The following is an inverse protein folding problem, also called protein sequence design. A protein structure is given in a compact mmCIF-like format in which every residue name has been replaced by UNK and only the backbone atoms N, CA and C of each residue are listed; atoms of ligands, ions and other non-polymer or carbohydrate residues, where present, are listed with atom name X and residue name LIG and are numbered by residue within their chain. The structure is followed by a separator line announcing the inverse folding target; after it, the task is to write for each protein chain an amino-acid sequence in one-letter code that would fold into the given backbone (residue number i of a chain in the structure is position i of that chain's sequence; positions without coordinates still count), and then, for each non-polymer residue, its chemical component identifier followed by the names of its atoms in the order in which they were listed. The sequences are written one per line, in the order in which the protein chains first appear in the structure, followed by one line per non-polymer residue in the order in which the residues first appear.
data_IF_998795915960
#
_entry.id   IF_998795915960
#
_cell.length_a   1.000
_cell.length_b   1.000
_cell.length_c   1.000
_cell.angle_alpha   90.00
_cell.angle_beta   90.00
_cell.angle_gamma   90.00
#
_symmetry.space_group_name_H-M   'P 1'
#
loop_
_entity.id
_entity.type
_entity.pdbx_description
1 polymer ?
#
# COMPACT_ATOMS: atom_id res chain seq x y z
N UNK A 1 -1.72 -11.55 4.87
CA UNK A 1 -1.35 -12.11 3.53
C UNK A 1 0.24 -12.65 3.88
N UNK A 2 1.46 -13.01 3.64
CA UNK A 2 1.99 -13.81 4.18
C UNK A 2 1.47 -15.23 4.40
N UNK A 3 0.71 -15.81 5.33
CA UNK A 3 0.47 -16.57 5.87
C UNK A 3 -0.66 -17.37 5.05
N UNK A 4 -1.02 -16.33 4.09
CA UNK A 4 -2.44 -17.12 3.22
C UNK A 4 -1.24 -17.42 2.37
N UNK A 5 -0.48 -16.85 1.22
CA UNK A 5 0.24 -16.76 0.75
C UNK A 5 1.11 -18.53 0.48
N UNK A 6 1.19 -18.44 1.86
CA UNK A 6 2.42 -20.30 2.35
C UNK A 6 1.61 -21.24 2.07
N UNK A 7 -0.04 -21.06 2.69
CA UNK A 7 -0.96 -22.55 2.61
C UNK A 7 -1.49 -22.57 1.37
N UNK A 8 -1.44 -21.38 -0.04
CA UNK A 8 -1.60 -21.52 -1.41
C UNK A 8 -0.51 -22.42 -1.77
N UNK A 9 0.86 -21.62 -1.36
CA UNK A 9 2.16 -22.11 -2.20
C UNK A 9 2.16 -24.04 -1.69
N UNK A 10 1.83 -24.20 -0.38
CA UNK A 10 1.69 -25.55 0.04
C UNK A 10 0.51 -26.37 -0.54
N UNK A 11 -0.59 -26.16 -0.85
CA UNK A 11 -1.93 -26.78 -1.33
C UNK A 11 -1.26 -27.00 -3.03
N UNK A 12 -0.35 -25.75 -3.99
CA UNK A 12 -0.20 -26.16 -5.14
C UNK A 12 0.56 -27.25 -5.53
N UNK A 13 2.10 -27.09 -3.96
CA UNK A 13 3.11 -27.97 -4.30
C UNK A 13 2.53 -29.58 -3.71
N UNK A 14 1.51 -30.11 -3.23
CA UNK A 14 1.06 -30.88 -2.62
C UNK A 14 -0.44 -31.50 -3.97
N UNK A 15 -0.24 -30.81 -4.76
CA UNK A 15 -1.33 -30.73 -6.19
C UNK A 15 -0.75 -32.04 -7.15
N UNK A 16 -0.26 -33.34 -7.02
CA UNK A 16 0.15 -34.34 -7.89
C UNK A 16 -1.05 -35.26 -8.22
N UNK A 17 -2.08 -34.78 -8.14
CA UNK A 17 -3.00 -35.93 -8.68
C UNK A 17 -4.39 -35.28 -9.12
N UNK A 18 -5.20 -35.15 -10.37
CA UNK A 18 -6.80 -34.88 -10.49
C UNK A 18 -7.35 -36.07 -10.21
N UNK A 19 -8.57 -35.82 -10.27
CA UNK A 19 -9.96 -34.41 -10.59
C UNK A 19 -10.86 -34.43 -9.16
N UNK A 20 -10.06 -33.63 -8.74
CA UNK A 20 -11.55 -32.63 -7.86
C UNK A 20 -11.22 -30.95 -9.23
N UNK A 21 -12.16 -30.56 -8.92
CA UNK A 21 -12.59 -29.24 -9.60
C UNK A 21 -11.89 -28.37 -8.94
N UNK A 22 -10.99 -27.72 -9.99
CA UNK A 22 -10.01 -26.13 -10.07
C UNK A 22 -10.70 -25.12 -8.82
N UNK A 23 -11.07 -25.86 -7.71
CA UNK A 23 -11.15 -25.24 -6.37
C UNK A 23 -10.04 -24.05 -6.09
N UNK A 24 -9.04 -24.32 -5.79
CA UNK A 24 -7.69 -23.92 -5.29
C UNK A 24 -7.31 -22.56 -6.43
N UNK A 25 -7.77 -22.86 -7.65
CA UNK A 25 -7.15 -21.86 -8.90
C UNK A 25 -8.18 -20.96 -8.52
N UNK A 26 -9.49 -20.99 -8.43
CA UNK A 26 -10.62 -20.18 -7.90
C UNK A 26 -9.79 -19.10 -6.69
N UNK A 27 -9.18 -19.93 -5.75
CA UNK A 27 -9.20 -19.22 -4.24
C UNK A 27 -7.57 -18.70 -4.75
N UNK A 28 -6.93 -19.20 -5.53
CA UNK A 28 -5.83 -18.04 -6.21
C UNK A 28 -6.07 -16.55 -6.33
N UNK A 29 -7.41 -16.91 -7.75
CA UNK A 29 -7.38 -16.04 -8.20
C UNK A 29 -8.15 -14.72 -7.82
N UNK A 30 -8.62 -14.96 -6.98
CA UNK A 30 -10.10 -14.42 -5.75
C UNK A 30 -8.72 -13.58 -4.71
N UNK A 31 -8.04 -14.47 -4.28
CA UNK A 31 -6.64 -14.02 -3.81
C UNK A 31 -5.88 -12.93 -4.20
N UNK A 32 -5.70 -13.08 -5.58
CA UNK A 32 -5.04 -11.76 -6.19
C UNK A 32 -5.36 -10.91 -6.70
N UNK A 33 -6.86 -11.22 -6.74
CA UNK A 33 -7.67 -9.88 -6.93
C UNK A 33 -7.65 -9.23 -5.79
N UNK A 34 -8.06 -9.76 -4.79
CA UNK A 34 -8.15 -9.15 -3.22
C UNK A 34 -7.31 -8.19 -3.18
N UNK A 35 -5.96 -8.78 -2.79
CA UNK A 35 -4.32 -8.21 -3.24
C UNK A 35 -4.34 -6.94 -3.67
N UNK A 36 -4.72 -7.30 -5.06
CA UNK A 36 -4.77 -6.05 -6.00
C UNK A 36 -5.85 -4.92 -5.75
N UNK A 37 -6.50 -5.25 -5.28
CA UNK A 37 -7.88 -4.08 -4.61
C UNK A 37 -7.06 -3.76 -3.05
N UNK A 38 -6.53 -4.58 -2.64
CA UNK A 38 -5.41 -3.67 -1.29
C UNK A 38 -4.83 -2.41 -1.98
N UNK A 39 -3.76 -3.01 -2.79
CA UNK A 39 -2.69 -2.56 -3.26
C UNK A 39 -3.28 -1.18 -3.69
N UNK A 40 -4.21 -0.86 -4.30
CA UNK A 40 -4.99 0.17 -5.31
C UNK A 40 -5.29 0.89 -4.02
N UNK A 41 -6.02 0.55 -3.16
CA UNK A 41 -6.61 1.58 -2.21
C UNK A 41 -5.29 2.32 -0.96
N UNK A 42 -4.03 1.31 -1.03
CA UNK A 42 -3.16 1.78 0.00
C UNK A 42 -2.21 2.81 -0.84
N UNK A 43 -1.64 2.70 -2.58
CA UNK A 43 -1.72 3.28 -3.35
C UNK A 43 -2.59 4.80 -3.03
N UNK A 44 -3.66 4.78 -3.24
CA UNK A 44 -4.68 5.74 -3.80
C UNK A 44 -5.05 6.60 -2.24
N UNK A 45 -5.10 6.33 -1.04
CA UNK A 45 -4.81 6.67 0.15
C UNK A 45 -3.79 7.83 0.41
N UNK A 46 -2.29 6.80 -0.40
CA UNK A 46 -0.53 7.64 -0.47
C UNK A 46 -0.74 8.72 -1.15
N UNK A 47 -1.17 8.32 -2.51
CA UNK A 47 -0.43 9.17 -3.61
C UNK A 47 -1.03 10.66 -3.76
N UNK A 48 -2.21 11.19 -2.87
CA UNK A 48 -2.27 12.12 -3.38
C UNK A 48 -2.07 13.19 -2.04
N UNK A 49 -1.46 13.95 -1.49
CA UNK A 49 -0.95 15.07 -0.72
C UNK A 49 -2.23 15.91 -0.12
N UNK A 50 -2.99 15.97 -1.66
CA UNK A 50 -4.11 16.90 -1.35
C UNK A 50 -5.61 16.57 -0.63
N UNK A 51 -5.61 15.29 -0.30
CA UNK A 51 -6.54 14.70 0.35
C UNK A 51 -6.64 13.93 1.42
N UNK A 52 -7.37 14.29 2.29
CA UNK A 52 -7.81 13.24 3.88
C UNK A 52 -6.66 14.11 4.66
N UNK A 53 -6.08 13.06 5.50
CA UNK A 53 -5.12 13.56 6.47
C UNK A 53 -3.96 14.15 5.99
N UNK A 54 -3.66 13.79 4.75
CA UNK A 54 -2.35 14.39 4.03
C UNK A 54 -2.41 16.22 3.37
N UNK A 55 -4.37 16.39 3.60
CA UNK A 55 -4.18 17.78 2.99
C UNK A 55 -4.18 18.12 4.24
N UNK A 56 -4.63 17.76 5.51
CA UNK A 56 -4.91 18.94 6.64
C UNK A 56 -3.63 18.84 7.67
N UNK A 57 -2.69 17.87 7.30
CA UNK A 57 -1.16 17.84 7.79
C UNK A 57 -0.49 18.96 6.85
N UNK A 58 -0.86 19.50 5.70
CA UNK A 58 -0.10 19.86 4.74
C UNK A 58 -0.81 21.51 4.93
N UNK A 59 -1.97 21.60 4.85
CA UNK A 59 -2.22 22.86 5.07
C UNK A 59 -1.74 23.44 6.97
N UNK A 60 -2.34 22.65 7.66
CA UNK A 60 -1.78 23.07 9.23
C UNK A 60 0.05 23.64 8.99
N UNK A 61 1.18 22.64 8.19
CA UNK A 61 2.23 23.16 8.08
C UNK A 61 2.87 24.40 7.14
N UNK A 62 1.40 24.73 6.22
CA UNK A 62 1.95 25.54 5.39
C UNK A 62 1.22 27.22 5.09
N UNK A 63 -0.17 27.11 5.78
CA UNK A 63 -0.42 27.98 5.96
C UNK A 63 0.47 28.80 7.44
N UNK A 64 0.89 29.86 6.66
CA UNK A 64 1.72 31.01 8.00
C UNK A 64 1.34 31.53 8.71
N UNK A 65 -0.57 31.84 8.48
CA UNK A 65 -1.22 31.83 9.89
C UNK A 65 -1.63 31.18 10.87
N UNK A 66 -1.76 29.97 10.29
CA UNK A 66 -1.72 28.85 11.03
C UNK A 66 -0.55 28.20 11.71
N UNK A 67 0.58 27.75 10.67
CA UNK A 67 1.54 27.49 11.29
C UNK A 67 2.51 27.70 12.48
N UNK A 68 2.08 29.30 12.45
CA UNK A 68 2.93 29.93 14.22
C UNK A 68 1.97 29.91 15.39
N UNK A 69 0.83 28.69 15.41
CA UNK A 69 0.06 28.49 16.29
C UNK A 69 0.55 26.96 16.51
N UNK A 70 1.34 26.17 15.78
CA UNK A 70 1.59 24.84 15.77
C UNK A 70 2.92 25.13 16.81
N UNK A 71 2.93 24.06 17.58
CA UNK A 71 4.19 24.13 18.41
C UNK A 71 5.73 23.46 17.31
N UNK A 72 6.62 24.36 17.08
CA UNK A 72 7.72 23.93 16.33
C UNK A 72 8.31 21.90 16.33
N UNK A 73 7.84 21.56 17.53
CA UNK A 73 8.17 19.92 17.32
C UNK A 73 6.94 19.23 16.76
N UNK A 74 5.59 19.67 17.07
CA UNK A 74 4.76 19.32 16.14
C UNK A 74 4.68 19.51 14.59
N UNK A 75 5.26 20.37 14.16
CA UNK A 75 5.13 21.04 13.44
C UNK A 75 6.38 20.65 12.27
N UNK A 76 7.53 20.30 13.15
CA UNK A 76 8.20 19.02 12.26
C UNK A 76 7.84 17.89 12.06
N UNK A 77 7.55 17.25 12.94
CA UNK A 77 6.99 15.81 13.07
C UNK A 77 5.73 15.63 11.85
N UNK A 78 4.74 16.58 11.49
CA UNK A 78 4.12 16.60 10.29
C UNK A 78 5.26 16.83 9.47
N UNK A 79 5.97 17.72 9.04
CA UNK A 79 6.43 17.26 8.00
C UNK A 79 7.72 16.71 7.54
N UNK A 80 8.06 15.81 8.73
CA UNK A 80 8.78 14.86 8.70
C UNK A 80 7.60 13.35 8.08
N UNK A 81 6.40 13.74 8.61
CA UNK A 81 5.68 12.39 7.94
C UNK A 81 5.71 12.83 6.74
N UNK A 82 4.94 14.05 5.98
CA UNK A 82 4.82 14.49 4.63
C UNK A 82 5.94 13.12 4.32
N UNK A 83 7.42 13.55 4.37
CA UNK A 83 8.62 13.45 3.53
C UNK A 83 8.72 12.25 3.37
N UNK A 84 8.22 11.44 4.55
CA UNK A 84 8.25 9.93 4.68
C UNK A 84 7.02 9.49 3.40
N UNK A 85 6.30 9.78 3.79
CA UNK A 85 5.01 9.38 2.34
C UNK A 85 5.69 9.76 1.12
N UNK A 86 6.76 10.48 1.23
CA UNK A 86 6.99 10.88 -0.14
C UNK A 86 7.62 9.81 -0.84
N UNK A 87 8.74 9.17 0.09
CA UNK A 87 9.76 8.31 -0.24
C UNK A 87 8.78 6.96 -0.42
N UNK A 88 8.07 6.70 0.80
CA UNK A 88 7.63 5.83 0.39
C UNK A 88 6.30 5.66 -0.56
N UNK A 89 5.71 6.71 -1.03
CA UNK A 89 4.89 6.56 -2.88
C UNK A 89 6.47 6.20 -3.86
N UNK A 90 7.31 6.94 -3.78
CA UNK A 90 8.14 6.60 -4.93
C UNK A 90 8.93 4.89 -4.64
N UNK A 91 9.15 4.73 -3.01
CA UNK A 91 9.37 3.06 -3.10
C UNK A 91 8.02 1.92 -3.90
N UNK A 92 7.02 2.63 -3.37
CA UNK A 92 6.02 1.79 -3.60
C UNK A 92 6.05 1.75 -5.18
N UNK A 93 5.65 2.85 -5.53
CA UNK A 93 6.13 2.50 -7.50
C UNK A 93 7.00 1.93 -8.14
N UNK A 94 7.88 2.47 -7.99
CA UNK A 94 9.24 1.07 -8.22
C UNK A 94 9.33 0.15 -7.76
N UNK A 95 8.66 -0.63 -6.80
CA UNK A 95 8.63 -2.18 -6.20
C UNK A 95 7.53 -2.54 -7.05
N UNK A 96 6.51 -1.43 -7.31
CA UNK A 96 4.96 -2.08 -8.48
C UNK A 96 5.39 -2.14 -10.15
N UNK A 97 6.65 -1.59 -10.32
CA UNK A 97 7.11 -1.56 -11.57
C UNK A 97 7.88 -2.75 -11.61
N UNK A 98 8.81 -3.00 -10.57
CA UNK A 98 9.73 -3.86 -10.64
C UNK A 98 9.03 -5.25 -10.86
N UNK A 99 8.07 -5.77 -9.98
CA UNK A 99 6.44 -6.93 -9.83
C UNK A 99 6.47 -7.12 -11.51
N UNK A 100 5.71 -5.80 -12.54
CA UNK A 100 5.54 -5.93 -13.49
C UNK A 100 6.45 -6.11 -14.76
N UNK A 101 7.63 -5.86 -14.38
CA UNK A 101 9.05 -6.07 -15.27
C UNK A 101 9.48 -7.35 -15.04
N UNK A 102 9.32 -8.00 -14.08
CA UNK A 102 10.10 -9.65 -13.52
C UNK A 102 9.00 -10.49 -14.11
N UNK A 103 7.46 -10.31 -14.10
CA UNK A 103 6.76 -11.22 -14.26
C UNK A 103 6.33 -12.04 -15.46
#
# INVERSE_FOLDING_TARGET
VAARCRELLRRVALATVPPAPLLWRWDILEFLEDSRGALQDIRQAHASASRGAWREIGEATGSEHDATTLPVGLRRQCEDLLGRRETWVGDFEAELVAMVTRG
#
